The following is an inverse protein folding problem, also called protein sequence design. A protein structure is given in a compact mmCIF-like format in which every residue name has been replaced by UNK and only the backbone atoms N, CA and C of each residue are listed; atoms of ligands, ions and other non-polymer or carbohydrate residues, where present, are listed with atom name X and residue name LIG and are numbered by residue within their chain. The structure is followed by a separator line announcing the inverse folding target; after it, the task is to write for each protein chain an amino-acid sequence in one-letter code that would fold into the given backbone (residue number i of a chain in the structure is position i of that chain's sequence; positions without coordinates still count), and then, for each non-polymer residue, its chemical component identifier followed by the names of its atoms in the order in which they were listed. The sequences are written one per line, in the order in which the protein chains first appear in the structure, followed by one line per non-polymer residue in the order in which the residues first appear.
data_IF_063417967986
#
_entry.id   IF_063417967986
#
_cell.length_a   1.000
_cell.length_b   1.000
_cell.length_c   1.000
_cell.angle_alpha   90.00
_cell.angle_beta   90.00
_cell.angle_gamma   90.00
#
_symmetry.space_group_name_H-M   'P 1'
#
loop_
_entity.id
_entity.type
_entity.pdbx_description
1 polymer ?
#
# COMPACT_ATOMS: atom_id res chain seq x y z
N UNK A 1 -38.63 13.02 -56.38
CA UNK A 1 -38.02 11.67 -55.51
C UNK A 1 -37.25 12.69 -54.36
N UNK A 2 -37.83 13.06 -52.86
CA UNK A 2 -36.43 13.97 -52.01
C UNK A 2 -35.78 12.75 -50.68
N UNK A 3 -34.43 12.68 -50.89
CA UNK A 3 -34.22 11.65 -50.21
C UNK A 3 -33.93 13.00 -48.76
N UNK A 4 -34.11 12.21 -47.88
CA UNK A 4 -33.99 13.32 -46.30
C UNK A 4 -33.11 11.93 -45.96
N UNK A 5 -31.81 12.60 -45.75
CA UNK A 5 -30.84 11.67 -44.60
C UNK A 5 -31.00 12.35 -43.44
N UNK A 6 -31.40 11.53 -42.06
CA UNK A 6 -31.68 11.52 -41.28
C UNK A 6 -30.21 11.39 -40.69
N UNK A 7 -29.21 12.01 -40.06
CA UNK A 7 -28.06 12.20 -39.44
C UNK A 7 -28.28 11.67 -37.52
N UNK A 8 -28.33 10.73 -37.60
CA UNK A 8 -28.19 9.90 -35.98
C UNK A 8 -27.14 10.54 -35.34
N UNK A 9 -26.79 11.55 -34.43
CA UNK A 9 -26.22 11.30 -33.62
C UNK A 9 -26.10 10.47 -32.42
N UNK A 10 -25.13 9.77 -32.20
CA UNK A 10 -25.13 8.88 -31.22
C UNK A 10 -23.53 9.57 -30.59
N UNK A 11 -24.54 10.12 -29.12
CA UNK A 11 -23.79 10.30 -27.89
C UNK A 11 -23.17 9.20 -27.40
N UNK A 12 -21.80 8.68 -27.74
CA UNK A 12 -21.26 7.75 -27.03
C UNK A 12 -20.81 8.88 -25.67
N UNK A 13 -22.04 7.88 -24.79
CA UNK A 13 -22.01 8.19 -23.34
C UNK A 13 -20.82 7.43 -23.04
N UNK A 14 -19.38 8.01 -22.61
CA UNK A 14 -18.41 7.69 -21.75
C UNK A 14 -18.98 7.01 -20.20
N UNK A 15 -19.10 5.53 -20.58
CA UNK A 15 -19.27 5.10 -18.95
C UNK A 15 -17.75 5.23 -18.53
N UNK A 16 -17.80 6.24 -17.40
CA UNK A 16 -16.14 6.63 -16.38
C UNK A 16 -16.88 5.02 -15.68
N UNK A 17 -16.17 4.00 -15.89
CA UNK A 17 -16.11 3.02 -14.78
C UNK A 17 -15.23 3.12 -13.94
N UNK A 18 -15.88 4.07 -12.72
CA UNK A 18 -15.51 4.33 -11.41
C UNK A 18 -15.33 2.77 -10.93
N UNK A 19 -14.15 2.02 -11.72
CA UNK A 19 -13.35 1.22 -10.81
C UNK A 19 -12.76 1.90 -9.47
N UNK A 20 -13.97 2.10 -8.23
CA UNK A 20 -13.34 2.00 -6.68
C UNK A 20 -12.22 1.13 -6.81
N UNK A 21 -10.90 1.36 -6.76
CA UNK A 21 -10.23 0.29 -6.52
C UNK A 21 -10.51 0.33 -4.59
N UNK A 22 -11.48 -0.44 -4.46
CA UNK A 22 -11.94 -0.45 -3.14
C UNK A 22 -10.58 -0.84 -2.16
N UNK A 23 -9.49 -1.05 -2.24
CA UNK A 23 -7.99 -1.05 -1.51
C UNK A 23 -7.36 -0.20 -2.05
N UNK A 24 -7.36 0.92 -2.92
CA UNK A 24 -6.52 1.62 -2.91
C UNK A 24 -6.74 3.09 -2.23
N UNK A 25 -6.43 3.51 -1.23
CA UNK A 25 -6.59 4.55 -0.48
C UNK A 25 -6.51 6.05 -1.73
N UNK A 26 -7.25 6.98 -1.39
CA UNK A 26 -7.59 8.50 -2.04
C UNK A 26 -6.21 9.23 -1.86
N UNK A 27 -5.12 9.54 -3.30
CA UNK A 27 -4.12 10.32 -3.31
C UNK A 27 -3.81 11.55 -2.58
N UNK A 28 -4.49 12.16 -2.03
CA UNK A 28 -4.56 13.43 -1.51
C UNK A 28 -4.56 13.16 0.09
N UNK A 29 -5.54 11.66 0.57
CA UNK A 29 -5.52 11.27 1.69
C UNK A 29 -4.03 11.01 2.36
N UNK A 30 -3.55 10.14 1.57
CA UNK A 30 -2.08 9.25 1.20
C UNK A 30 -1.09 10.75 1.61
N UNK A 31 -1.02 11.28 0.46
CA UNK A 31 0.00 12.34 0.75
C UNK A 31 0.01 12.93 1.70
N UNK A 32 -1.58 13.49 2.45
CA UNK A 32 -1.27 14.07 3.46
C UNK A 32 -0.83 13.42 5.43
N UNK A 33 -1.35 11.87 5.02
CA UNK A 33 -1.16 11.23 6.44
C UNK A 33 -0.44 9.85 6.39
N UNK A 34 -0.22 9.86 4.98
CA UNK A 34 0.91 8.40 5.24
C UNK A 34 2.44 8.63 4.14
N UNK A 35 2.25 9.30 3.38
CA UNK A 35 3.58 9.71 2.68
C UNK A 35 4.46 10.19 3.44
N UNK A 36 4.25 11.30 4.50
CA UNK A 36 5.32 11.99 5.14
C UNK A 36 6.02 10.95 6.12
N UNK A 37 4.88 10.00 6.65
CA UNK A 37 5.84 9.34 7.57
C UNK A 37 6.96 8.02 6.77
N UNK A 38 6.31 8.02 5.78
CA UNK A 38 7.25 6.92 4.74
C UNK A 38 8.16 7.32 4.12
N UNK A 39 8.35 8.57 3.82
CA UNK A 39 9.61 9.24 3.07
C UNK A 39 10.65 9.56 4.35
N UNK A 40 9.98 9.83 5.62
CA UNK A 40 11.04 10.19 6.97
C UNK A 40 11.60 8.89 7.02
N UNK A 41 11.13 7.57 7.23
CA UNK A 41 11.76 5.87 7.31
C UNK A 41 12.60 6.14 6.71
N UNK A 42 12.44 6.55 5.03
CA UNK A 42 13.58 6.08 3.96
C UNK A 42 15.08 7.17 3.92
N UNK A 43 14.88 8.27 4.69
CA UNK A 43 15.44 9.13 4.80
C UNK A 43 16.35 8.91 6.25
N UNK A 44 15.63 8.45 7.42
CA UNK A 44 16.17 7.96 8.57
C UNK A 44 16.49 6.64 8.65
N UNK A 45 16.46 5.84 7.32
CA UNK A 45 17.38 4.44 7.13
C UNK A 45 19.05 4.79 6.07
N UNK A 46 18.71 5.84 5.08
CA UNK A 46 19.62 6.09 4.76
C UNK A 46 20.58 6.91 5.84
N UNK A 47 20.48 7.84 6.60
CA UNK A 47 21.05 8.58 7.38
C UNK A 47 22.01 7.66 8.26
N UNK A 48 20.96 6.50 9.14
CA UNK A 48 21.60 5.53 9.40
C UNK A 48 22.43 4.54 9.14
N UNK A 49 22.08 4.40 7.96
CA UNK A 49 23.42 3.12 7.16
C UNK A 49 24.12 3.83 6.26
N UNK A 50 24.41 4.91 6.17
CA UNK A 50 25.29 6.19 5.10
C UNK A 50 26.55 5.50 4.57
N UNK A 51 26.94 4.13 5.63
CA UNK A 51 28.64 3.80 5.41
C UNK A 51 28.42 2.37 5.04
N UNK A 52 27.52 1.85 4.66
CA UNK A 52 27.07 0.62 4.88
C UNK A 52 25.97 0.26 3.39
N UNK A 53 25.31 1.23 2.23
CA UNK A 53 24.49 0.54 1.90
C UNK A 53 25.63 0.94 0.69
N UNK A 54 25.13 -0.49 0.17
CA UNK A 54 25.31 -0.89 -1.47
C UNK A 54 24.93 -0.08 -2.35
N UNK A 55 25.39 -0.03 -3.69
CA UNK A 55 24.66 0.84 -5.23
C UNK A 55 23.38 -0.01 -5.10
N UNK A 56 23.11 -1.13 -5.18
CA UNK A 56 21.44 -1.42 -4.65
C UNK A 56 20.40 -1.60 -4.13
N UNK A 57 21.38 -1.10 -2.73
CA UNK A 57 20.36 -1.11 -1.77
C UNK A 57 19.99 0.67 -2.05
N UNK A 58 20.82 1.09 -2.53
CA UNK A 58 20.51 2.80 -2.51
C UNK A 58 19.45 2.77 -3.73
N UNK A 59 19.88 2.23 -5.14
CA UNK A 59 19.35 2.30 -6.19
C UNK A 59 17.34 1.64 -5.77
N UNK A 60 17.34 0.67 -5.00
CA UNK A 60 16.18 0.45 -4.06
C UNK A 60 15.49 1.59 -3.48
N UNK A 61 16.01 2.30 -2.67
CA UNK A 61 16.24 3.39 -1.65
C UNK A 61 15.87 4.85 -2.53
N UNK A 62 15.89 4.77 -3.39
CA UNK A 62 16.00 5.39 -4.75
C UNK A 62 14.27 5.41 -5.66
N UNK A 63 14.32 4.55 -5.43
CA UNK A 63 12.61 4.03 -6.56
C UNK A 63 11.78 4.20 -5.47
N UNK A 64 11.90 3.40 -3.88
CA UNK A 64 10.99 3.82 -2.99
C UNK A 64 10.37 5.13 -3.04
N UNK A 65 11.09 6.03 -2.64
CA UNK A 65 11.07 7.24 -2.53
C UNK A 65 10.56 8.16 -3.60
N UNK A 66 10.84 7.35 -5.37
CA UNK A 66 10.13 8.23 -5.98
C UNK A 66 8.74 7.31 -6.19
N UNK A 67 8.32 6.52 -5.58
CA UNK A 67 7.14 5.94 -5.85
C UNK A 67 6.02 6.10 -4.94
N UNK A 68 6.85 6.63 -3.74
CA UNK A 68 6.20 7.25 -2.26
C UNK A 68 5.61 8.63 -3.07
N UNK A 69 6.52 9.29 -3.43
CA UNK A 69 6.30 11.00 -4.32
C UNK A 69 5.47 11.37 -4.83
N UNK A 70 5.01 9.79 -6.01
CA UNK A 70 4.59 10.20 -6.96
C UNK A 70 2.55 9.15 -6.99
N UNK A 71 2.72 8.42 -5.40
CA UNK A 71 1.91 8.07 -5.26
C UNK A 71 1.54 6.80 -6.34
N UNK A 72 2.91 5.88 -6.98
CA UNK A 72 2.87 5.32 -7.71
C UNK A 72 2.66 3.77 -7.29
N UNK A 73 1.86 3.07 -7.96
CA UNK A 73 1.07 1.73 -7.57
C UNK A 73 1.30 0.53 -8.47
N UNK A 74 1.58 0.92 -9.70
CA UNK A 74 1.53 0.40 -11.05
C UNK A 74 1.99 -1.10 -10.94
N UNK A 75 3.38 -1.18 -9.66
CA UNK A 75 4.22 -2.13 -10.16
C UNK A 75 4.63 -2.18 -8.67
N UNK A 76 4.18 -2.96 -7.92
CA UNK A 76 4.20 -2.83 -6.03
C UNK A 76 4.89 -4.34 -6.24
N UNK A 77 4.49 -5.36 -7.19
CA UNK A 77 5.09 -6.48 -6.61
C UNK A 77 6.63 -6.15 -7.33
N UNK A 78 6.91 -5.44 -8.50
CA UNK A 78 8.26 -5.87 -8.60
C UNK A 78 9.32 -5.31 -8.05
N UNK A 79 8.64 -3.79 -7.18
CA UNK A 79 9.05 -3.19 -5.87
C UNK A 79 9.12 -4.28 -4.96
N UNK A 80 8.60 -5.08 -4.59
CA UNK A 80 8.78 -5.75 -3.28
C UNK A 80 9.70 -6.87 -3.54
N UNK A 81 9.85 -7.15 -4.69
CA UNK A 81 11.15 -8.26 -5.20
C UNK A 81 12.18 -7.63 -5.39
N UNK A 82 12.59 -6.25 -5.52
CA UNK A 82 13.49 -5.51 -5.51
C UNK A 82 14.32 -5.12 -4.27
N UNK A 83 13.17 -5.26 -3.37
CA UNK A 83 13.40 -4.60 -2.27
C UNK A 83 14.12 -6.03 -1.55
N UNK A 84 13.62 -6.77 -0.67
CA UNK A 84 13.35 -8.65 -0.60
C UNK A 84 15.40 -8.75 -1.53
N UNK A 85 15.26 -8.53 -2.52
CA UNK A 85 16.81 -9.03 -3.35
C UNK A 85 17.51 -7.92 -2.80
N UNK A 86 17.47 -6.77 -2.36
CA UNK A 86 18.56 -5.79 -2.15
C UNK A 86 18.80 -5.99 -0.27
N UNK A 87 17.49 -6.04 0.59
CA UNK A 87 17.73 -5.67 2.05
C UNK A 87 17.27 -7.39 2.86
N UNK A 88 16.67 -8.62 1.66
CA UNK A 88 16.03 -9.61 2.69
C UNK A 88 14.33 -9.51 3.38
N UNK A 89 14.20 -10.55 3.01
CA UNK A 89 12.24 -10.14 3.59
C UNK A 89 12.04 -9.67 5.20
N UNK A 90 13.16 -9.20 5.85
CA UNK A 90 12.51 -9.19 7.42
C UNK A 90 12.92 -7.36 7.40
N UNK A 91 13.87 -6.75 6.75
CA UNK A 91 14.22 -5.72 6.71
C UNK A 91 13.44 -5.05 5.14
N UNK A 92 12.94 -5.79 4.44
CA UNK A 92 12.41 -4.99 2.97
C UNK A 92 10.55 -4.88 3.94
N UNK A 93 10.26 -5.18 4.46
CA UNK A 93 9.08 -5.68 5.41
C UNK A 93 9.01 -4.35 6.10
N UNK A 94 9.99 -3.85 6.69
CA UNK A 94 10.37 -2.62 7.54
C UNK A 94 9.96 -1.81 6.61
N UNK A 95 11.04 -1.54 5.70
CA UNK A 95 11.11 0.00 4.86
C UNK A 95 9.97 0.05 3.99
N UNK A 96 9.00 -1.24 3.60
CA UNK A 96 7.82 -0.93 3.11
C UNK A 96 6.78 -0.67 3.86
N UNK A 97 6.45 -1.22 4.79
CA UNK A 97 5.52 -0.83 5.64
C UNK A 97 5.59 -0.50 6.98
N UNK A 98 6.94 -0.32 8.12
CA UNK A 98 6.82 0.23 9.05
C UNK A 98 6.96 -0.75 9.90
N UNK A 99 6.50 -1.95 9.40
CA UNK A 99 6.23 -3.33 10.63
C UNK A 99 7.49 -3.63 10.46
N UNK A 100 7.76 -3.82 12.25
CA UNK A 100 8.88 -4.42 12.14
C UNK A 100 8.52 -5.70 13.16
N UNK A 101 9.88 -7.15 12.99
CA UNK A 101 9.61 -8.04 13.94
C UNK A 101 8.91 -8.26 15.15
N UNK A 102 9.04 -6.68 15.96
CA UNK A 102 8.91 -6.59 17.57
C UNK A 102 8.01 -5.37 17.57
N UNK A 103 6.77 -6.21 17.72
CA UNK A 103 5.87 -5.59 18.70
C UNK A 103 4.04 -5.77 18.44
N UNK A 104 4.03 -6.57 18.62
CA UNK A 104 2.60 -6.69 18.79
C UNK A 104 2.09 -6.78 20.04
N UNK A 105 2.51 -4.78 20.86
CA UNK A 105 1.89 -4.62 21.87
C UNK A 105 0.35 -4.51 21.58
N UNK A 106 0.23 -5.09 22.78
CA UNK A 106 -1.85 -5.56 22.66
C UNK A 106 -1.95 -4.17 22.14
N UNK A 107 -3.02 -3.32 21.48
CA UNK A 107 -3.76 -2.19 21.22
C UNK A 107 -5.70 -2.87 21.19
N UNK A 108 -5.50 -4.36 21.85
CA UNK A 108 -6.97 -4.89 22.03
C UNK A 108 -7.61 -4.63 23.43
N UNK A 109 -7.52 -3.35 23.88
CA UNK A 109 -8.16 -3.37 24.52
C UNK A 109 -8.37 -2.05 25.03
N UNK A 110 -8.79 -1.44 24.19
CA UNK A 110 -10.04 0.21 24.35
C UNK A 110 -10.93 0.52 23.15
N UNK A 111 -11.45 0.23 22.37
CA UNK A 111 -12.20 0.17 20.76
C UNK A 111 -13.42 -0.93 21.02
N UNK A 112 -14.44 -0.78 21.16
CA UNK A 112 -15.68 -1.48 21.06
C UNK A 112 -15.69 -2.21 19.59
N UNK A 113 -14.81 -2.10 18.86
CA UNK A 113 -14.62 -2.52 16.85
C UNK A 113 -13.48 -2.22 17.38
N UNK A 114 -12.90 -3.56 16.78
CA UNK A 114 -11.40 -3.92 16.30
C UNK A 114 -11.10 -3.21 14.93
N UNK A 115 -10.03 -2.20 15.07
CA UNK A 115 -9.77 -1.78 13.76
C UNK A 115 -8.72 -2.90 12.95
N UNK A 116 -8.72 -3.18 11.50
CA UNK A 116 -8.32 -3.70 10.54
C UNK A 116 -7.03 -3.78 10.51
N UNK A 117 -6.28 -4.62 10.18
CA UNK A 117 -4.76 -4.18 10.63
C UNK A 117 -3.77 -4.99 9.11
N UNK A 118 -4.73 -5.23 8.24
CA UNK A 118 -3.63 -5.76 6.69
C UNK A 118 -4.74 -5.43 5.90
N UNK A 119 -4.13 -5.17 4.90
CA UNK A 119 -5.22 -5.35 2.96
C UNK A 119 -5.13 -6.53 2.71
N UNK A 120 -6.26 -7.01 2.02
CA UNK A 120 -5.97 -8.35 1.26
C UNK A 120 -5.73 -8.68 0.26
N UNK A 121 -5.27 -6.96 -0.78
CA UNK A 121 -4.82 -6.49 -1.76
C UNK A 121 -2.86 -6.92 -1.04
N UNK A 122 -2.77 -6.67 -0.32
CA UNK A 122 -1.29 -6.83 0.26
C UNK A 122 -1.00 -7.04 1.48
N UNK A 123 -0.76 -8.27 1.77
CA UNK A 123 -1.01 -8.34 3.51
C UNK A 123 -0.05 -8.08 4.65
N UNK A 124 0.62 -8.45 3.95
CA UNK A 124 2.31 -8.41 5.09
C UNK A 124 1.94 -8.53 6.18
N UNK A 125 1.19 -9.94 6.33
CA UNK A 125 1.00 -10.26 7.84
C UNK A 125 2.41 -11.45 7.99
N UNK A 126 2.34 -11.40 9.24
CA UNK A 126 3.66 -12.48 9.39
C UNK A 126 3.59 -13.72 8.71
N UNK A 127 4.55 -14.29 9.29
CA UNK A 127 4.53 -15.88 8.45
C UNK A 127 3.48 -16.88 9.55
N UNK A 128 2.98 -17.56 9.15
CA UNK A 128 1.61 -18.31 9.17
C UNK A 128 0.66 -17.72 9.40
N UNK A 129 0.94 -16.69 9.03
CA UNK A 129 -0.89 -15.68 9.22
C UNK A 129 -0.72 -15.30 7.56
N UNK A 130 -2.65 -15.15 7.37
CA UNK A 130 -3.01 -14.62 6.01
C UNK A 130 -4.07 -13.47 6.17
N UNK A 131 -4.05 -12.16 5.87
CA UNK A 131 -5.49 -11.43 5.94
C UNK A 131 -6.48 -11.92 5.16
N UNK A 132 -7.51 -11.61 6.41
CA UNK A 132 -8.53 -12.09 6.26
C UNK A 132 -9.69 -11.53 5.82
N UNK A 133 -10.42 -10.60 4.81
CA UNK A 133 -11.06 -9.73 4.56
C UNK A 133 -12.07 -9.40 5.74
N UNK A 134 -12.24 -8.03 6.52
CA UNK A 134 -13.38 -8.23 7.47
C UNK A 134 -13.82 -8.86 8.64
N UNK A 135 -12.68 -9.70 9.06
CA UNK A 135 -12.82 -10.79 9.61
C UNK A 135 -13.37 -9.86 11.66
N UNK A 136 -14.30 -11.15 11.91
CA UNK A 136 -14.99 -10.33 13.46
C UNK A 136 -15.73 -8.76 12.73
N UNK A 137 -16.19 -8.60 11.30
CA UNK A 137 -16.07 -6.99 11.11
C UNK A 137 -15.31 -6.09 11.47
N UNK A 138 -14.35 -5.83 11.53
CA UNK A 138 -13.08 -4.72 12.05
C UNK A 138 -13.79 -3.69 10.93
N UNK A 139 -13.02 -2.30 11.57
CA UNK A 139 -12.88 -1.12 10.79
C UNK A 139 -12.00 -0.80 10.29
N UNK A 140 -12.29 -0.57 8.30
CA UNK A 140 -12.02 -0.25 8.15
C UNK A 140 -11.01 1.10 8.27
N UNK A 141 -9.91 1.08 8.08
CA UNK A 141 -8.87 2.21 8.57
C UNK A 141 -7.73 2.53 7.10
N UNK A 142 -6.88 3.60 7.42
CA UNK A 142 -5.66 4.12 6.49
C UNK A 142 -4.51 3.47 7.02
N UNK A 143 -3.64 3.67 5.85
CA UNK A 143 -2.47 3.17 5.78
C UNK A 143 -1.96 1.59 5.63
N UNK A 144 -2.30 0.52 5.46
CA UNK A 144 -1.73 -1.35 4.86
C UNK A 144 -1.29 -1.08 3.94
N UNK A 145 -0.49 -2.25 3.41
CA UNK A 145 -0.19 -3.23 2.60
C UNK A 145 1.26 -2.30 2.25
N UNK A 146 1.76 -2.19 1.07
CA UNK A 146 3.17 -1.58 0.64
C UNK A 146 3.00 0.34 0.38
N UNK A 147 3.64 0.44 1.65
CA UNK A 147 3.95 2.15 1.76
C UNK A 147 2.96 2.61 2.66
N UNK A 148 1.79 1.68 2.85
CA UNK A 148 0.44 2.15 3.31
C UNK A 148 -0.75 2.81 2.50
N UNK A 149 0.04 2.29 0.91
CA UNK A 149 -0.83 2.84 -0.02
C UNK A 149 -2.47 2.11 0.15
N UNK A 150 -2.63 1.33 1.39
CA UNK A 150 -3.69 0.47 0.93
C UNK A 150 -4.71 0.70 2.41
N UNK A 151 -6.16 0.76 2.13
CA UNK A 151 -6.97 0.32 2.74
C UNK A 151 -6.36 -0.64 4.23
N UNK A 152 -6.62 -0.86 5.10
CA UNK A 152 -6.62 -1.89 6.02
C UNK A 152 -8.00 -2.10 6.40
N UNK A 153 -8.59 -3.45 5.61
CA UNK A 153 -9.67 -4.13 5.82
C UNK A 153 -9.98 -5.35 5.75
N UNK A 154 -8.82 -6.26 6.56
CA UNK A 154 -8.78 -7.37 7.35
C UNK A 154 -8.20 -7.09 8.39
N UNK A 155 -8.12 -8.58 8.80
CA UNK A 155 -7.15 -9.11 10.28
C UNK A 155 -6.43 -10.31 9.31
N UNK A 156 -5.15 -10.59 10.43
CA UNK A 156 -3.90 -11.38 10.32
C UNK A 156 -4.82 -12.41 11.02
N UNK A 157 -4.88 -13.78 10.50
CA UNK A 157 -5.77 -14.65 10.98
C UNK A 157 -4.42 -15.82 11.11
N UNK A 158 -4.30 -16.46 11.97
CA UNK A 158 -3.63 -18.02 11.12
C UNK A 158 -4.21 -18.62 10.24
N UNK A 159 -3.20 -19.46 9.13
CA UNK A 159 -3.49 -19.92 8.05
C UNK A 159 -3.99 -21.40 8.21
#
# INVERSE_FOLDING_TARGET
MQFKTILSITATATLAISGAHAGLQDPQVYKRDVAPTQLYRIVEYRTRHAGALDDSQRAVLDRMEADVVNSATDDVPALEEACDAAFGAAECKYLLTGKDKSKRAAVLSARQKVLCECSDESDWCDDGFRCDYQYKQCSVNDGCGTFGMYDCNGLCIPK
#
